data_IF_194663204928
#
_entry.id   IF_194663204928
#
_cell.length_a   1.000
_cell.length_b   1.000
_cell.length_c   1.000
_cell.angle_alpha   90.00
_cell.angle_beta   90.00
_cell.angle_gamma   90.00
#
_symmetry.space_group_name_H-M   'P 1'
#
loop_
_entity.id
_entity.type
_entity.pdbx_description
1 polymer ?
#
# COMPACT_ATOMS: atom_id res chain seq x y z
N UNK A 1 12.92 -8.09 3.50
CA UNK A 1 13.33 -9.35 2.95
C UNK A 1 15.02 -9.50 2.58
N UNK A 2 15.52 -9.37 4.18
CA UNK A 2 17.03 -9.25 3.91
C UNK A 2 17.56 -10.53 3.74
N UNK A 3 17.36 -11.57 3.51
CA UNK A 3 17.72 -13.23 3.64
C UNK A 3 18.86 -13.41 2.45
N UNK A 4 18.31 -13.03 0.95
CA UNK A 4 19.32 -13.62 -0.23
C UNK A 4 20.67 -12.46 0.30
N UNK A 5 21.67 -13.56 0.17
CA UNK A 5 23.40 -12.98 1.05
C UNK A 5 24.18 -12.05 -0.26
N UNK A 6 23.24 -11.81 -1.66
CA UNK A 6 23.99 -11.24 -2.58
C UNK A 6 23.08 -9.83 -3.13
N UNK A 7 21.90 -10.04 -2.14
CA UNK A 7 20.59 -8.67 -2.65
C UNK A 7 19.96 -8.29 -1.67
N UNK A 8 21.00 -8.22 -0.10
CA UNK A 8 20.39 -7.85 0.97
C UNK A 8 20.19 -6.16 0.58
N UNK A 9 21.30 -5.34 0.24
CA UNK A 9 21.06 -3.62 -0.01
C UNK A 9 20.11 -3.66 -0.90
N UNK A 10 19.97 -4.23 -2.23
CA UNK A 10 18.90 -3.97 -3.17
C UNK A 10 17.88 -4.33 -2.70
N UNK A 11 17.27 -5.48 -2.08
CA UNK A 11 15.88 -5.41 -1.30
C UNK A 11 15.50 -4.73 -0.52
N UNK A 12 16.22 -4.56 0.70
CA UNK A 12 15.81 -3.28 1.24
C UNK A 12 15.80 -2.22 0.73
N UNK A 13 16.64 -2.02 -0.24
CA UNK A 13 16.16 -0.32 -1.02
C UNK A 13 15.41 -0.41 -1.34
N UNK A 14 14.98 -1.67 -2.13
CA UNK A 14 13.51 -1.68 -3.23
C UNK A 14 12.46 -1.39 -2.48
N UNK A 15 12.33 -2.18 -0.99
CA UNK A 15 11.20 -2.27 -0.28
C UNK A 15 10.98 -0.95 0.37
N UNK A 16 11.98 -0.09 0.97
CA UNK A 16 11.54 0.82 1.09
C UNK A 16 10.89 1.95 0.15
N UNK A 17 11.94 1.85 -0.84
CA UNK A 17 11.24 2.71 -2.04
C UNK A 17 9.61 2.71 -2.32
N UNK A 18 9.37 1.24 -2.61
CA UNK A 18 8.08 0.63 -2.83
C UNK A 18 7.57 0.98 -1.89
N UNK A 19 7.55 0.83 -0.59
CA UNK A 19 6.67 1.10 0.46
C UNK A 19 6.10 2.53 0.57
N UNK A 20 7.28 3.54 1.04
CA UNK A 20 6.82 5.44 0.53
C UNK A 20 5.81 5.71 -0.29
N UNK A 21 6.25 5.01 -1.68
CA UNK A 21 5.14 5.71 -3.11
C UNK A 21 3.89 4.69 -2.01
N UNK A 22 3.74 3.53 -2.06
CA UNK A 22 2.07 2.72 -1.78
C UNK A 22 1.76 3.74 -0.46
N UNK A 23 2.31 3.99 0.77
CA UNK A 23 1.87 4.46 1.46
C UNK A 23 1.20 5.58 1.33
N UNK A 24 2.00 6.92 0.80
CA UNK A 24 1.15 8.25 0.12
C UNK A 24 0.39 7.33 -1.40
N UNK A 25 0.02 6.60 -2.24
CA UNK A 25 -0.96 6.60 -2.82
C UNK A 25 -2.33 5.86 -1.60
N UNK A 26 -2.13 5.22 -0.99
CA UNK A 26 -2.96 4.37 0.22
C UNK A 26 -3.82 5.74 0.87
N UNK A 27 -2.81 6.77 1.21
CA UNK A 27 -3.49 7.90 1.81
C UNK A 27 -4.33 9.16 0.96
N UNK A 28 -4.09 8.91 -0.29
CA UNK A 28 -4.50 9.33 -1.51
C UNK A 28 -6.32 9.04 -1.68
N UNK A 29 -6.53 7.41 -2.16
CA UNK A 29 -7.16 6.70 -2.35
C UNK A 29 -8.38 6.78 -1.15
N UNK A 30 -7.64 6.55 0.66
CA UNK A 30 -8.30 6.24 1.19
C UNK A 30 -9.53 7.89 1.45
N UNK A 31 -8.34 8.97 1.34
CA UNK A 31 -8.96 10.18 0.76
C UNK A 31 -9.62 10.37 -0.03
N UNK A 32 -10.16 9.72 -1.09
CA UNK A 32 -10.55 9.84 -1.82
C UNK A 32 -12.19 9.41 -1.29
N UNK A 33 -12.19 8.17 -0.44
CA UNK A 33 -13.30 7.29 -0.51
C UNK A 33 -13.88 8.19 0.74
N UNK A 34 -13.14 8.70 1.76
CA UNK A 34 -13.81 9.45 2.99
C UNK A 34 -14.07 11.07 2.93
N UNK A 35 -14.39 11.32 1.60
CA UNK A 35 -14.71 12.71 1.20
C UNK A 35 -15.87 12.97 1.63
N UNK A 36 -16.37 13.77 2.20
CA UNK A 36 -17.53 14.65 2.69
C UNK A 36 -16.71 16.76 2.40
N UNK A 37 -17.78 16.46 1.30
CA UNK A 37 -18.18 17.95 0.61
C UNK A 37 -16.51 18.56 0.21
N UNK A 38 -15.82 17.47 -0.38
CA UNK A 38 -15.28 18.02 -1.40
C UNK A 38 -13.71 18.65 -0.54
N UNK A 39 -13.93 18.69 0.98
CA UNK A 39 -12.78 18.88 2.26
C UNK A 39 -12.06 17.43 2.72
N UNK A 40 -10.79 17.12 2.09
CA UNK A 40 -10.36 15.47 3.14
C UNK A 40 -9.97 16.71 4.59
N UNK A 41 -11.23 16.04 5.32
CA UNK A 41 -10.95 16.19 7.17
C UNK A 41 -10.16 15.14 7.00
N UNK A 42 -8.51 15.64 7.52
CA UNK A 42 -7.61 15.05 8.00
C UNK A 42 -7.41 14.44 9.20
N UNK A 43 -7.91 13.67 9.98
CA UNK A 43 -7.75 13.64 11.48
C UNK A 43 -6.42 12.77 11.33
N UNK A 44 -5.15 13.31 11.37
CA UNK A 44 -3.93 12.99 10.93
C UNK A 44 -3.42 11.37 11.26
N UNK A 45 -3.63 11.00 12.66
CA UNK A 45 -3.19 10.22 12.86
C UNK A 45 -4.18 8.54 12.39
N UNK A 46 -5.32 8.92 12.53
CA UNK A 46 -6.21 7.70 12.42
C UNK A 46 -5.91 7.11 11.16
N UNK A 47 -5.95 8.04 9.88
CA UNK A 47 -6.36 7.79 8.49
C UNK A 47 -4.71 7.35 7.88
N UNK A 48 -4.04 7.76 8.97
CA UNK A 48 -2.21 7.58 8.47
C UNK A 48 -1.91 5.84 9.00
N UNK A 49 -3.19 5.68 10.06
CA UNK A 49 -2.88 3.91 10.54
C UNK A 49 -3.93 3.09 8.95
N UNK A 50 -4.76 3.76 9.35
CA UNK A 50 -5.91 2.83 8.13
C UNK A 50 -4.99 2.76 6.99
N UNK A 51 -3.95 3.73 6.15
CA UNK A 51 -3.16 4.09 5.04
C UNK A 51 -2.21 2.89 5.40
N UNK A 52 -1.31 2.50 6.53
CA UNK A 52 -0.31 1.73 6.38
C UNK A 52 -0.56 0.63 6.53
N UNK A 53 -1.99 -0.11 6.89
CA UNK A 53 -2.48 -1.45 7.23
C UNK A 53 -2.58 -1.72 5.54
N UNK A 54 -3.44 -0.80 5.01
CA UNK A 54 -3.43 -0.65 3.43
C UNK A 54 -2.45 -1.03 2.51
N UNK A 55 -1.17 -0.07 2.86
CA UNK A 55 0.15 -0.21 2.56
C UNK A 55 0.78 -1.66 2.66
N UNK A 56 0.43 -2.07 3.80
CA UNK A 56 1.12 -3.97 4.02
C UNK A 56 0.48 -4.52 3.01
N UNK A 57 -0.20 -4.82 2.24
CA UNK A 57 -0.98 -5.43 1.51
C UNK A 57 -0.41 -6.06 0.35
N UNK A 58 0.48 -5.37 -0.42
CA UNK A 58 1.70 -5.18 -1.88
C UNK A 58 2.39 -5.17 -1.02
N UNK A 59 3.25 -4.67 0.14
CA UNK A 59 4.58 -5.41 0.52
C UNK A 59 4.71 -6.88 0.89
N UNK A 60 3.32 -7.33 1.71
CA UNK A 60 2.87 -9.46 1.48
C UNK A 60 3.23 -9.86 0.21
N UNK A 61 2.55 -9.32 -0.65
CA UNK A 61 2.60 -10.21 -2.42
C UNK A 61 3.57 -9.29 -2.47
N UNK A 62 5.00 -8.51 -2.29
CA UNK A 62 6.33 -8.21 -2.64
C UNK A 62 7.24 -9.61 -1.65
N UNK A 63 6.50 -9.67 -1.13
CA UNK A 63 7.52 -10.93 0.25
C UNK A 63 7.42 -12.53 -0.61
N UNK A 64 6.43 -12.94 -0.99
CA UNK A 64 6.01 -14.18 -2.37
C UNK A 64 6.66 -13.92 -3.85
N UNK A 65 7.00 -12.93 -3.99
CA UNK A 65 7.72 -12.29 -5.41
C UNK A 65 9.01 -11.79 -5.49
N UNK A 66 9.61 -12.08 -4.58
CA UNK A 66 11.17 -11.94 -3.74
C UNK A 66 11.87 -12.15 -5.08
N UNK A 67 13.14 -11.61 -5.93
CA UNK A 67 13.63 -12.18 -6.52
C UNK A 67 13.78 -12.87 -7.86
N UNK A 68 11.99 -12.49 -8.14
CA UNK A 68 11.36 -12.97 -9.79
C UNK A 68 10.70 -11.68 -10.39
N UNK A 69 10.49 -10.87 -9.71
CA UNK A 69 10.10 -9.52 -10.81
C UNK A 69 11.13 -8.36 -10.56
N UNK A 70 11.03 -7.21 -11.59
CA UNK A 70 11.69 -5.93 -11.65
C UNK A 70 10.74 -4.99 -10.50
N UNK A 71 11.69 -4.00 -10.22
CA UNK A 71 11.09 -2.90 -9.18
C UNK A 71 10.00 -2.24 -9.58
N UNK A 72 9.79 -1.97 -11.10
CA UNK A 72 8.73 -1.19 -11.76
C UNK A 72 7.32 -1.86 -11.44
N UNK A 73 7.54 -3.15 -11.99
CA UNK A 73 6.33 -4.08 -11.85
C UNK A 73 6.04 -4.88 -10.44
N UNK A 74 6.50 -4.68 -9.03
CA UNK A 74 6.35 -4.50 -7.97
C UNK A 74 5.57 -3.11 -7.85
N UNK A 75 6.14 -2.09 -8.16
CA UNK A 75 5.01 -0.73 -7.98
C UNK A 75 3.63 -0.86 -8.95
N UNK A 76 3.91 -1.25 -10.25
CA UNK A 76 2.25 -1.35 -10.66
C UNK A 76 1.47 -2.11 -10.09
N UNK A 77 2.10 -3.06 -9.99
CA UNK A 77 1.37 -4.19 -8.65
C UNK A 77 0.71 -4.06 -7.54
N UNK A 78 1.73 -2.75 -6.75
CA UNK A 78 1.23 -2.45 -5.56
C UNK A 78 0.40 -0.89 -5.72
N UNK A 79 0.02 -0.38 -6.87
CA UNK A 79 -0.99 0.33 -7.07
C UNK A 79 -2.43 0.16 -7.15
N UNK A 80 -2.58 -1.18 -7.94
CA UNK A 80 -3.51 -2.15 -8.25
C UNK A 80 -3.64 -2.53 -6.98
N UNK A 81 -3.15 -3.20 -6.02
CA UNK A 81 -3.37 -3.91 -4.97
C UNK A 81 -4.01 -3.10 -3.56
N UNK A 82 -4.00 -1.94 -3.51
CA UNK A 82 -3.77 -1.02 -2.70
C UNK A 82 -5.42 -0.46 -3.44
N UNK A 83 -5.87 -0.59 -4.27
CA UNK A 83 -7.08 0.44 -5.07
C UNK A 83 -8.10 -0.66 -4.23
N UNK A 84 -7.50 -2.35 -5.18
CA UNK A 84 -8.49 -3.45 -5.01
C UNK A 84 -8.68 -3.83 -3.43
N UNK A 85 -7.94 -3.32 -2.78
CA UNK A 85 -8.22 -3.61 -1.19
C UNK A 85 -8.63 -2.19 -0.23
N UNK A 86 -8.76 -1.14 -1.03
CA UNK A 86 -9.49 0.28 -0.29
C UNK A 86 -11.11 -0.21 -0.74
N UNK A 87 -10.65 -1.12 -2.29
CA UNK A 87 -12.79 -0.88 -2.84
C UNK A 87 -13.47 -2.59 -1.71
N UNK A 88 -12.54 -3.08 -1.51
CA UNK A 88 -12.64 -4.17 -0.63
C UNK A 88 -13.05 -3.85 0.66
N UNK A 89 -12.19 -3.20 1.03
CA UNK A 89 -12.63 -2.79 2.74
C UNK A 89 -13.84 -1.92 2.70
N UNK A 90 -14.07 -0.76 1.54
CA UNK A 90 -15.37 -0.27 1.32
C UNK A 90 -16.51 -0.74 1.69
N UNK A 91 -16.99 -2.46 0.91
CA UNK A 91 -17.48 -3.30 0.54
C UNK A 91 -17.73 -4.16 1.52
N UNK A 92 -16.71 -4.28 2.41
CA UNK A 92 -16.83 -5.24 4.05
C UNK A 92 -17.71 -4.40 4.67
N UNK A 93 -17.13 -2.66 5.03
CA UNK A 93 -17.04 -2.52 6.01
C UNK A 93 -18.75 -1.22 5.72
N UNK A 94 -19.26 -1.37 4.73
CA UNK A 94 -20.41 0.09 4.36
C UNK A 94 -21.43 -1.08 3.81
N UNK A 95 -21.50 -2.11 3.00
CA UNK A 95 -22.72 -3.16 2.21
C UNK A 95 -22.62 -4.39 3.44
N UNK A 96 -21.48 -4.64 4.15
CA UNK A 96 -21.45 -6.06 5.06
C UNK A 96 -22.07 -5.94 6.05
N UNK A 97 -21.67 -4.83 6.96
CA UNK A 97 -21.60 -4.24 8.54
C UNK A 97 -23.10 -3.58 8.44
#
# INVERSE_FOLDING_TARGET
MTFLKKYAYSATGFTLFVAALIVQWAILIKGFIKMEDGLIRFNQLGDLIDADIAAAVPLISMGALLGRTTPIQLLFMGIIEVALFAANEYVALDILS
#
